data_IF_360100187750
#
_entry.id   IF_360100187750
#
_cell.length_a   1.000
_cell.length_b   1.000
_cell.length_c   1.000
_cell.angle_alpha   90.00
_cell.angle_beta   90.00
_cell.angle_gamma   90.00
#
_symmetry.space_group_name_H-M   'P 1'
#
loop_
_entity.id
_entity.type
_entity.pdbx_description
1 polymer ?
#
# COMPACT_ATOMS: atom_id res chain seq x y z
N UNK A 1 0.23 21.77 6.25
CA UNK A 1 -0.68 22.20 5.89
C UNK A 1 -1.29 20.87 5.42
N UNK A 2 -2.87 21.02 6.07
CA UNK A 2 -3.61 19.71 5.74
C UNK A 2 -4.26 19.49 4.37
N UNK A 3 -4.00 20.44 3.46
CA UNK A 3 -5.01 20.66 1.88
C UNK A 3 -3.93 21.05 1.48
N UNK A 4 -3.83 20.28 0.40
CA UNK A 4 -2.80 20.71 -0.95
C UNK A 4 -3.73 20.85 -2.18
N UNK A 5 -3.16 21.68 -2.71
CA UNK A 5 -4.05 22.09 -4.47
C UNK A 5 -3.19 22.92 -5.03
N UNK A 6 -3.00 22.33 -6.25
CA UNK A 6 -1.76 22.93 -7.14
C UNK A 6 -2.35 22.22 -8.45
N UNK A 7 -3.28 23.42 -8.98
CA UNK A 7 -3.47 23.29 -10.68
C UNK A 7 -2.65 22.68 -11.40
N UNK A 8 -1.41 23.34 -11.45
CA UNK A 8 -0.61 22.96 -12.33
C UNK A 8 0.27 21.69 -11.82
N UNK A 9 0.54 20.39 -12.45
CA UNK A 9 1.37 19.70 -12.02
C UNK A 9 3.02 19.68 -11.68
N UNK A 10 3.88 20.84 -12.64
CA UNK A 10 5.06 20.97 -12.57
C UNK A 10 5.78 20.63 -13.57
N UNK A 11 6.83 20.72 -13.62
CA UNK A 11 7.40 20.10 -14.67
C UNK A 11 7.97 18.27 -14.80
N UNK A 12 7.86 17.68 -13.97
CA UNK A 12 8.05 15.90 -12.94
C UNK A 12 7.46 14.95 -13.73
N UNK A 13 7.91 14.09 -14.56
CA UNK A 13 7.75 13.10 -14.89
C UNK A 13 6.80 13.03 -15.89
N UNK A 14 6.50 11.98 -16.51
CA UNK A 14 5.90 11.65 -17.73
C UNK A 14 4.52 12.33 -17.96
N UNK A 15 4.24 13.25 -18.32
CA UNK A 15 2.69 13.69 -18.80
C UNK A 15 1.98 13.03 -19.81
N UNK A 16 2.50 11.56 -20.39
CA UNK A 16 1.48 10.51 -21.16
C UNK A 16 1.06 9.77 -20.32
N UNK A 17 1.83 9.24 -18.82
CA UNK A 17 1.62 8.17 -17.79
C UNK A 17 0.45 8.43 -17.05
N UNK A 18 -1.19 7.91 -17.52
CA UNK A 18 -2.56 8.45 -16.95
C UNK A 18 -2.03 7.76 -15.31
N UNK A 19 -2.68 8.63 -14.80
CA UNK A 19 -3.28 8.86 -13.14
C UNK A 19 -1.67 9.64 -12.27
N UNK A 20 -0.89 9.93 -13.05
CA UNK A 20 0.47 10.84 -12.28
C UNK A 20 -0.22 11.72 -11.36
N UNK A 21 0.89 11.77 -10.28
CA UNK A 21 0.57 13.01 -9.26
C UNK A 21 1.40 14.36 -9.63
N UNK A 22 0.74 15.42 -9.16
CA UNK A 22 1.50 16.60 -9.51
C UNK A 22 2.89 16.52 -8.32
N UNK A 23 3.80 16.74 -9.11
CA UNK A 23 5.13 16.96 -8.60
C UNK A 23 5.29 17.79 -7.07
N UNK A 24 4.68 19.03 -6.85
CA UNK A 24 4.50 19.68 -5.69
C UNK A 24 3.99 18.57 -4.86
N UNK A 25 3.41 17.51 -5.17
CA UNK A 25 2.82 16.83 -3.95
C UNK A 25 4.00 15.72 -3.33
N UNK A 26 4.83 15.68 -4.03
CA UNK A 26 5.99 15.12 -3.36
C UNK A 26 6.93 15.82 -2.79
N UNK A 27 7.22 17.27 -3.63
CA UNK A 27 8.24 18.17 -3.04
C UNK A 27 7.28 18.76 -1.24
N UNK A 28 6.43 19.13 -1.50
CA UNK A 28 5.86 19.43 0.05
C UNK A 28 6.35 18.12 0.87
N UNK A 29 5.97 16.90 0.54
CA UNK A 29 6.12 15.99 1.37
C UNK A 29 7.48 15.77 1.69
N UNK A 30 8.33 15.91 0.67
CA UNK A 30 9.92 15.99 1.43
C UNK A 30 10.35 17.21 1.83
N UNK A 31 10.03 18.58 1.49
CA UNK A 31 10.26 19.41 2.73
C UNK A 31 9.41 19.56 3.80
N UNK A 32 8.66 18.83 4.28
CA UNK A 32 8.15 18.57 5.58
C UNK A 32 8.90 17.59 6.53
N UNK A 33 9.20 16.14 5.75
CA UNK A 33 9.36 15.51 6.54
C UNK A 33 11.34 15.11 6.11
N UNK A 34 11.89 15.67 5.50
CA UNK A 34 13.24 16.00 4.57
C UNK A 34 13.48 14.48 4.79
N UNK A 35 13.36 13.27 4.15
CA UNK A 35 13.90 11.92 4.25
C UNK A 35 15.05 12.13 3.15
N UNK A 36 16.20 11.50 3.91
CA UNK A 36 17.43 11.32 3.05
C UNK A 36 17.39 10.09 2.19
N UNK A 37 16.92 9.23 2.30
CA UNK A 37 16.48 8.25 1.45
C UNK A 37 14.86 8.02 1.63
N UNK A 38 14.24 7.43 0.07
CA UNK A 38 12.76 7.66 -0.30
C UNK A 38 12.94 6.41 -1.01
N UNK A 39 11.35 5.97 -0.94
CA UNK A 39 11.19 4.66 -2.31
C UNK A 39 9.72 5.41 -2.43
N UNK A 40 9.55 4.90 -3.88
CA UNK A 40 8.28 4.87 -4.08
C UNK A 40 8.14 3.09 -5.48
N UNK A 41 7.83 2.90 -4.42
CA UNK A 41 7.32 1.15 -5.06
C UNK A 41 6.31 0.76 -6.15
N UNK A 42 5.70 2.38 -6.62
CA UNK A 42 4.42 2.09 -7.87
C UNK A 42 5.10 3.48 -8.09
N UNK A 43 6.41 3.88 -8.55
CA UNK A 43 6.45 5.16 -9.47
C UNK A 43 5.74 5.42 -10.70
N UNK A 44 5.51 4.36 -11.60
CA UNK A 44 4.91 4.71 -13.06
C UNK A 44 5.53 5.80 -13.60
N UNK A 45 5.41 6.96 -13.77
CA UNK A 45 6.02 8.06 -14.46
C UNK A 45 7.08 8.93 -14.19
N UNK A 46 7.79 8.54 -12.95
CA UNK A 46 8.79 9.14 -12.43
C UNK A 46 8.71 10.10 -11.37
N UNK A 47 7.73 10.77 -11.30
CA UNK A 47 7.40 12.13 -10.95
C UNK A 47 7.89 11.94 -9.32
N UNK A 48 8.00 10.87 -8.88
CA UNK A 48 8.54 11.17 -7.22
C UNK A 48 9.95 11.36 -6.99
N UNK A 49 10.35 10.24 -7.66
CA UNK A 49 11.72 10.33 -8.16
C UNK A 49 12.41 11.62 -9.06
N UNK A 50 12.02 12.21 -9.75
CA UNK A 50 12.77 13.19 -10.41
C UNK A 50 12.45 14.30 -9.36
N UNK A 51 11.80 14.39 -8.50
CA UNK A 51 11.08 15.43 -7.54
C UNK A 51 12.34 15.24 -6.18
N UNK A 52 12.69 14.02 -6.29
CA UNK A 52 13.55 13.48 -5.16
C UNK A 52 14.91 13.99 -5.59
N UNK A 53 15.37 13.79 -6.56
CA UNK A 53 16.82 13.98 -7.49
C UNK A 53 17.09 15.33 -7.28
N UNK A 54 16.03 16.10 -7.90
CA UNK A 54 16.18 17.60 -7.81
C UNK A 54 16.94 18.52 -6.36
N UNK A 55 15.86 17.98 -5.73
CA UNK A 55 16.23 17.77 -3.99
C UNK A 55 17.36 17.50 -3.30
N UNK A 56 18.08 17.00 -4.29
CA UNK A 56 19.26 15.93 -3.44
C UNK A 56 18.76 14.67 -2.25
N UNK A 57 18.17 14.05 -2.70
CA UNK A 57 17.54 13.11 -1.84
C UNK A 57 17.70 11.75 -2.84
N UNK A 58 18.52 10.83 -1.81
CA UNK A 58 18.74 9.20 -2.68
C UNK A 58 17.32 8.34 -2.90
N UNK A 59 17.23 8.17 -3.96
CA UNK A 59 15.38 7.84 -4.33
C UNK A 59 15.59 6.27 -5.38
N UNK A 60 14.65 5.75 -4.33
CA UNK A 60 14.49 4.26 -5.66
C UNK A 60 12.80 3.91 -5.98
N UNK A 61 12.62 4.51 -7.61
CA UNK A 61 11.62 4.41 -7.77
C UNK A 61 11.35 2.65 -8.35
N UNK A 62 10.35 2.03 -7.69
CA UNK A 62 10.13 0.44 -7.94
C UNK A 62 8.91 0.43 -9.11
N UNK A 63 8.88 -0.21 -9.75
CA UNK A 63 7.07 -0.55 -10.24
C UNK A 63 7.00 -1.91 -10.95
N UNK A 64 5.90 -2.20 -11.11
CA UNK A 64 5.65 -3.94 -11.91
C UNK A 64 6.02 -4.14 -13.15
N UNK A 65 5.73 -2.98 -13.71
CA UNK A 65 6.37 -2.84 -15.50
C UNK A 65 7.89 -3.02 -15.24
N UNK A 66 8.67 -2.61 -13.57
CA UNK A 66 10.04 -2.50 -14.13
C UNK A 66 10.89 -4.20 -13.58
N UNK A 67 9.50 -5.09 -13.24
CA UNK A 67 10.08 -6.04 -12.48
C UNK A 67 10.15 -6.41 -11.01
N UNK A 68 9.49 -4.87 -10.74
CA UNK A 68 9.29 -5.45 -8.93
C UNK A 68 7.43 -5.21 -9.00
N UNK A 69 7.39 -6.82 -7.92
CA UNK A 69 5.81 -7.03 -7.69
C UNK A 69 5.66 -6.65 -5.89
N UNK A 70 5.19 -5.18 -6.19
CA UNK A 70 4.86 -5.26 -4.37
C UNK A 70 4.35 -6.39 -3.66
N UNK A 71 3.76 -7.21 -4.11
CA UNK A 71 2.78 -7.81 -3.39
C UNK A 71 3.30 -9.26 -3.35
N UNK A 72 4.77 -9.81 -4.32
CA UNK A 72 5.50 -10.96 -3.72
C UNK A 72 7.00 -10.39 -3.90
N UNK A 73 6.99 -9.39 -4.37
CA UNK A 73 8.84 -8.94 -3.70
C UNK A 73 9.32 -8.38 -2.21
N UNK A 74 9.75 -8.28 -1.62
CA UNK A 74 10.28 -7.03 -0.77
C UNK A 74 10.97 -6.34 -0.94
N UNK A 75 10.17 -5.00 -1.05
CA UNK A 75 11.05 -3.89 -0.99
C UNK A 75 12.40 -3.84 -0.68
N UNK A 76 12.22 -3.92 1.03
CA UNK A 76 13.95 -4.00 1.85
C UNK A 76 14.58 -4.76 1.11
N UNK A 77 14.56 -5.90 0.73
CA UNK A 77 15.59 -6.65 0.18
C UNK A 77 15.47 -6.26 -1.61
N UNK A 78 14.80 -5.56 -2.20
CA UNK A 78 15.48 -4.88 -3.37
C UNK A 78 16.10 -3.61 -3.46
N UNK A 79 15.81 -3.27 -2.27
CA UNK A 79 16.57 -1.60 -2.23
C UNK A 79 18.09 -2.22 -1.39
N UNK A 80 17.89 -3.06 -0.61
CA UNK A 80 19.45 -3.51 0.06
C UNK A 80 19.38 -2.61 1.46
N UNK A 81 18.72 -1.82 1.58
CA UNK A 81 18.32 -0.89 3.19
C UNK A 81 17.28 -0.74 3.58
N UNK A 82 17.08 0.31 4.57
CA UNK A 82 15.86 0.51 4.78
C UNK A 82 15.96 2.38 4.52
N UNK A 83 14.70 2.77 4.48
CA UNK A 83 14.37 4.15 3.81
C UNK A 83 13.40 4.75 5.02
N UNK A 84 13.84 6.61 4.87
CA UNK A 84 13.55 7.14 5.95
C UNK A 84 12.13 7.68 5.22
N UNK A 85 11.59 7.25 4.03
CA UNK A 85 9.96 7.58 3.58
C UNK A 85 9.98 6.45 2.31
N UNK A 86 8.74 5.58 2.66
CA UNK A 86 8.39 4.93 1.62
C UNK A 86 6.93 5.10 1.04
N UNK A 87 6.92 5.35 -0.09
CA UNK A 87 5.51 5.83 -0.14
C UNK A 87 4.82 5.68 -1.85
N UNK A 88 3.66 5.07 -1.65
CA UNK A 88 3.16 4.76 -3.32
C UNK A 88 2.30 5.96 -3.70
N UNK A 89 1.66 5.98 -4.81
CA UNK A 89 0.76 5.98 -5.40
C UNK A 89 0.05 5.00 -5.76
N UNK A 90 -1.24 5.00 -5.70
CA UNK A 90 -1.98 3.47 -6.30
C UNK A 90 -3.24 4.57 -6.95
N UNK A 91 -3.41 4.02 -8.12
CA UNK A 91 -4.41 4.41 -8.98
C UNK A 91 -5.59 3.58 -8.36
N UNK A 92 -6.99 4.10 -8.21
CA UNK A 92 -8.29 3.57 -7.96
C UNK A 92 -8.87 2.19 -8.47
N UNK A 93 -9.09 1.14 -7.65
CA UNK A 93 -9.57 -0.37 -8.47
C UNK A 93 -9.25 -0.40 -9.95
N UNK A 94 -10.48 -0.36 -10.48
CA UNK A 94 -10.70 -0.29 -12.49
C UNK A 94 -10.67 0.65 -13.02
N UNK A 95 -10.03 1.76 -12.48
CA UNK A 95 -10.19 3.14 -13.15
C UNK A 95 -9.46 3.56 -14.22
N UNK A 96 -8.05 2.38 -14.04
CA UNK A 96 -7.13 2.43 -15.20
C UNK A 96 -6.20 1.12 -14.68
N UNK A 97 -6.76 -0.10 -15.74
CA UNK A 97 -6.01 -0.83 -15.72
C UNK A 97 -4.28 -0.58 -16.55
N UNK A 98 -3.41 -1.18 -15.98
CA UNK A 98 -1.87 -0.50 -16.60
C UNK A 98 -1.75 -2.30 -17.23
N UNK A 99 -1.34 -3.20 -16.38
CA UNK A 99 -1.40 -4.03 -17.41
C UNK A 99 -2.04 -4.36 -18.58
N UNK A 100 -1.73 -4.29 -20.10
CA UNK A 100 -2.25 -4.77 -21.22
C UNK A 100 -3.45 -3.69 -21.54
N UNK A 101 -3.33 -1.92 -20.78
CA UNK A 101 -3.50 -1.32 -21.90
C UNK A 101 -2.20 0.07 -21.82
N UNK A 102 -2.09 0.10 -20.64
CA UNK A 102 -0.97 1.48 -20.42
C UNK A 102 0.75 0.74 -20.39
N UNK A 103 1.29 -0.44 -20.12
CA UNK A 103 2.02 -1.18 -20.49
C UNK A 103 1.93 -2.90 -20.99
N UNK A 104 2.34 -3.57 -21.79
CA UNK A 104 3.20 -5.40 -21.71
C UNK A 104 1.73 -5.84 -22.03
N UNK A 105 1.86 -7.18 -21.89
CA UNK A 105 0.79 -7.91 -21.29
C UNK A 105 -0.09 -7.71 -19.88
N UNK A 106 -1.23 -7.83 -20.48
CA UNK A 106 -2.22 -8.70 -18.66
C UNK A 106 -1.16 -9.03 -18.17
N UNK A 107 -1.20 -8.87 -16.56
CA UNK A 107 -0.67 -9.12 -15.46
C UNK A 107 -1.51 -9.64 -14.25
N UNK A 108 -1.80 -10.71 -13.33
CA UNK A 108 -2.77 -11.26 -12.92
C UNK A 108 -2.29 -10.59 -10.89
N UNK A 109 -1.11 -9.88 -10.77
CA UNK A 109 -1.04 -8.99 -9.70
C UNK A 109 -0.85 -7.48 -9.92
N UNK A 110 -1.60 -7.51 -10.81
CA UNK A 110 -1.54 -5.74 -10.79
C UNK A 110 -3.20 -5.41 -9.82
N UNK A 111 -2.99 -4.56 -9.21
CA UNK A 111 -3.49 -3.92 -8.00
C UNK A 111 -4.81 -3.50 -8.58
N UNK A 112 -5.57 -3.38 -9.88
CA UNK A 112 -5.90 -3.02 -10.54
C UNK A 112 -7.08 -4.16 -11.08
N UNK A 113 -7.03 -5.20 -11.32
CA UNK A 113 -7.50 -6.22 -11.77
C UNK A 113 -7.69 -6.93 -10.34
N UNK A 114 -8.78 -6.53 -9.80
CA UNK A 114 -9.23 -7.21 -8.89
C UNK A 114 -10.71 -7.64 -8.84
N UNK A 115 -10.84 -9.27 -8.64
CA UNK A 115 -11.90 -9.57 -8.61
C UNK A 115 -13.17 -9.23 -7.57
N UNK A 116 -13.10 -8.39 -6.44
CA UNK A 116 -13.84 -7.80 -5.66
C UNK A 116 -12.83 -6.82 -5.01
N UNK A 117 -13.85 -5.29 -4.16
CA UNK A 117 -13.29 -4.45 -3.35
C UNK A 117 -12.47 -5.00 -2.13
N UNK A 118 -12.63 -6.71 -1.60
CA UNK A 118 -12.01 -7.12 -0.76
C UNK A 118 -10.52 -7.71 -1.28
N UNK A 119 -10.35 -8.40 -2.42
CA UNK A 119 -8.95 -8.42 -2.74
C UNK A 119 -8.36 -7.17 -3.11
N UNK A 120 -8.89 -6.11 -3.92
CA UNK A 120 -8.30 -4.91 -3.49
C UNK A 120 -7.69 -4.50 -2.63
N UNK A 121 -8.82 -4.57 -1.15
CA UNK A 121 -8.11 -3.58 0.14
C UNK A 121 -7.14 -4.76 0.87
N UNK A 122 -7.37 -6.61 0.57
CA UNK A 122 -6.04 -7.02 0.83
C UNK A 122 -4.77 -7.07 0.23
N UNK A 123 -4.65 -6.92 -0.88
CA UNK A 123 -3.66 -6.15 -2.32
C UNK A 123 -2.96 -5.13 -1.36
N UNK A 124 -3.82 -3.82 -1.19
CA UNK A 124 -3.42 -2.65 -0.34
C UNK A 124 -3.16 -2.93 0.38
N UNK A 125 -3.04 -3.62 1.20
CA UNK A 125 -3.20 -3.97 3.07
C UNK A 125 -1.55 -4.54 3.32
N UNK A 126 -1.54 -5.74 2.25
CA UNK A 126 -0.09 -6.45 1.64
C UNK A 126 0.79 -5.40 1.16
N UNK A 127 0.73 -4.57 0.44
CA UNK A 127 1.06 -3.39 0.11
C UNK A 127 2.18 -2.31 0.61
N UNK A 128 1.02 -1.70 2.35
CA UNK A 128 1.50 -1.00 2.90
C UNK A 128 1.95 -1.80 4.14
N UNK A 129 1.67 -3.11 4.36
CA UNK A 129 2.57 -4.33 4.95
C UNK A 129 4.54 -4.23 4.68
N UNK A 130 4.35 -4.56 3.16
CA UNK A 130 5.53 -3.94 2.83
C UNK A 130 6.42 -2.96 3.03
N UNK A 131 5.48 -1.85 2.84
CA UNK A 131 6.56 -0.61 2.77
C UNK A 131 6.39 -0.36 4.54
N UNK A 132 5.81 -0.79 5.22
CA UNK A 132 6.57 -0.47 6.57
C UNK A 132 7.34 -1.18 7.24
N UNK A 133 7.43 -2.51 6.26
CA UNK A 133 8.81 -3.15 6.85
C UNK A 133 9.93 -2.43 6.13
N UNK A 134 9.93 -2.05 4.79
CA UNK A 134 10.84 -1.42 4.42
C UNK A 134 11.61 -0.34 4.90
N UNK A 135 10.56 0.85 5.66
CA UNK A 135 10.30 1.85 6.16
C UNK A 135 11.27 1.88 7.47
N UNK A 136 12.32 2.86 7.81
CA UNK A 136 13.57 2.65 9.29
C UNK A 136 12.09 2.40 10.57
N UNK A 137 12.80 2.09 11.95
CA UNK A 137 12.31 2.95 12.93
C UNK A 137 12.20 4.38 12.70
N UNK A 138 10.96 5.00 13.36
CA UNK A 138 11.16 6.55 13.46
C UNK A 138 10.75 7.30 11.75
N UNK A 139 10.47 6.61 10.82
CA UNK A 139 10.75 6.72 9.65
C UNK A 139 8.84 6.92 9.25
N UNK A 140 9.05 7.30 7.96
CA UNK A 140 6.80 7.48 7.58
C UNK A 140 6.82 6.42 6.82
N UNK A 141 5.76 6.18 6.77
CA UNK A 141 5.13 5.38 5.06
C UNK A 141 3.88 5.69 4.76
N UNK A 142 3.41 5.26 4.29
CA UNK A 142 2.21 6.07 3.12
C UNK A 142 1.63 5.92 1.87
N UNK A 143 0.45 6.30 1.65
CA UNK A 143 0.18 6.60 0.28
C UNK A 143 -0.79 7.50 0.10
N UNK A 144 -0.97 7.22 -1.45
CA UNK A 144 -2.09 8.54 -1.99
C UNK A 144 -3.06 7.92 -2.52
N UNK A 145 -3.92 7.58 -1.85
CA UNK A 145 -5.11 7.17 -2.33
C UNK A 145 -6.44 7.95 -2.49
N UNK A 146 -8.04 7.39 -2.80
CA UNK A 146 -9.11 8.37 -2.92
C UNK A 146 -10.25 7.48 -3.01
N UNK A 147 -11.90 7.78 -2.89
CA UNK A 147 -12.68 7.36 -2.87
C UNK A 147 -13.23 7.10 -4.14
N UNK A 148 -14.17 6.16 -4.48
CA UNK A 148 -14.54 5.82 -5.32
C UNK A 148 -15.94 5.65 -5.18
N UNK A 149 -17.32 6.66 -6.39
CA UNK A 149 -18.65 6.70 -6.42
C UNK A 149 -18.78 5.69 -7.43
N UNK A 150 -19.39 4.61 -7.44
CA UNK A 150 -20.30 3.89 -8.30
C UNK A 150 -21.16 3.13 -7.98
N UNK A 151 -22.64 3.03 -8.95
CA UNK A 151 -23.68 2.82 -9.15
C UNK A 151 -24.32 3.50 -7.96
N UNK A 152 -24.15 5.01 -7.66
CA UNK A 152 -25.38 5.73 -6.76
C UNK A 152 -24.45 5.46 -5.58
N UNK A 153 -23.48 4.51 -4.72
CA UNK A 153 -22.61 3.69 -3.87
C UNK A 153 -21.34 4.47 -3.46
N UNK A 154 -21.38 4.99 -2.64
CA UNK A 154 -19.82 5.61 -2.11
C UNK A 154 -18.85 4.60 -1.42
N UNK A 155 -17.98 3.84 -1.85
CA UNK A 155 -16.52 3.63 -1.07
C UNK A 155 -15.42 4.28 -0.41
N UNK A 156 -15.41 4.41 0.89
CA UNK A 156 -14.17 5.43 1.27
C UNK A 156 -13.11 4.20 1.47
N UNK A 157 -12.32 3.94 0.53
CA UNK A 157 -10.75 3.74 0.21
C UNK A 157 -10.07 4.29 1.57
N UNK A 158 -9.91 5.56 1.89
CA UNK A 158 -8.88 5.56 2.74
C UNK A 158 -9.38 5.46 4.16
N UNK A 159 -10.88 4.95 4.80
CA UNK A 159 -11.64 5.12 5.60
C UNK A 159 -10.59 3.23 5.83
N UNK A 160 -11.27 2.60 5.30
CA UNK A 160 -10.60 1.28 5.18
C UNK A 160 -9.22 0.69 5.04
N UNK A 161 -8.38 2.10 4.44
CA UNK A 161 -6.55 1.58 4.96
C UNK A 161 -6.64 2.03 6.19
N UNK A 162 -6.84 3.15 6.99
CA UNK A 162 -6.95 3.67 8.08
C UNK A 162 -7.34 2.51 9.11
N UNK A 163 -8.36 1.40 8.75
CA UNK A 163 -9.13 0.86 9.88
C UNK A 163 -8.04 -1.04 9.30
N UNK A 164 -7.24 -0.58 8.29
CA UNK A 164 -6.49 -1.78 8.44
C UNK A 164 -5.08 -2.05 9.18
N UNK A 165 -4.31 -0.61 9.35
CA UNK A 165 -3.43 -0.26 9.61
C UNK A 165 -3.27 0.28 11.10
N UNK A 166 -1.92 0.13 11.49
CA UNK A 166 -2.04 0.58 13.33
C UNK A 166 -2.63 2.34 13.49
N UNK A 167 -3.44 1.91 14.28
CA UNK A 167 -4.18 3.26 14.77
C UNK A 167 -2.76 3.99 15.09
N UNK A 168 -2.27 3.45 16.45
CA UNK A 168 -0.82 3.87 17.07
C UNK A 168 0.39 4.78 16.13
N UNK A 169 0.26 4.09 15.03
CA UNK A 169 1.57 5.14 13.66
C UNK A 169 0.41 5.80 13.03
N UNK A 170 -0.73 6.31 13.18
CA UNK A 170 -0.84 7.10 12.02
C UNK A 170 -0.39 8.50 12.28
N UNK A 171 -0.25 9.23 11.17
CA UNK A 171 0.54 10.57 11.40
C UNK A 171 -0.49 11.60 11.00
N UNK A 172 -0.95 11.19 10.34
CA UNK A 172 -1.51 12.30 8.82
C UNK A 172 -2.50 12.08 8.40
N UNK A 173 -3.69 12.65 7.78
CA UNK A 173 -4.40 12.56 6.43
C UNK A 173 -4.88 13.87 6.07
N UNK A 174 -3.87 13.96 5.02
CA UNK A 174 -4.04 15.72 4.32
C UNK A 174 -4.74 15.06 2.63
N UNK A 175 -5.63 16.34 2.68
CA UNK A 175 -6.49 16.15 1.81
C UNK A 175 -5.71 16.82 -0.12
N UNK A 176 -5.61 16.26 -0.39
CA UNK A 176 -5.15 16.85 -2.35
C UNK A 176 -6.47 16.72 -3.31
N UNK A 177 -6.93 17.99 -3.53
CA UNK A 177 -7.13 18.54 -3.99
C UNK A 177 -6.89 18.13 -5.97
N UNK A 178 -8.32 17.63 -6.43
CA UNK A 178 -8.11 16.91 -8.01
C UNK A 178 -8.32 18.24 -8.99
N UNK A 179 -7.51 18.96 -9.99
CA UNK A 179 -8.10 19.49 -10.91
C UNK A 179 -7.95 18.84 -12.05
N UNK A 180 -8.43 19.49 -13.51
CA UNK A 180 -8.94 18.86 -14.39
C UNK A 180 -8.76 17.41 -14.50
N UNK A 181 -9.57 16.90 -14.10
CA UNK A 181 -10.34 15.35 -14.16
C UNK A 181 -11.07 15.40 -15.62
N UNK A 182 -10.71 14.13 -16.06
CA UNK A 182 -11.29 13.51 -16.95
C UNK A 182 -13.03 13.57 -16.80
N UNK A 183 -13.76 13.24 -15.87
CA UNK A 183 -14.76 13.32 -15.39
C UNK A 183 -15.65 15.34 -15.11
N UNK A 184 -14.67 16.03 -15.26
CA UNK A 184 -15.33 16.99 -15.58
C UNK A 184 -15.83 17.46 -16.76
N UNK A 185 -16.00 16.69 -17.79
CA UNK A 185 -16.30 17.11 -19.07
C UNK A 185 -17.96 16.28 -18.70
N UNK A 186 -18.20 15.57 -18.06
CA UNK A 186 -19.26 14.96 -18.21
C UNK A 186 -20.47 15.64 -17.25
N UNK A 187 -21.58 15.85 -17.76
CA UNK A 187 -22.92 16.11 -17.44
C UNK A 187 -23.48 15.15 -16.98
N UNK A 188 -23.55 14.95 -15.55
CA UNK A 188 -24.74 14.06 -14.91
C UNK A 188 -25.57 14.69 -14.68
N UNK A 189 -26.58 14.34 -15.08
CA UNK A 189 -27.81 15.42 -15.99
C UNK A 189 -28.80 14.92 -14.09
N UNK A 190 -28.63 13.78 -12.99
CA UNK A 190 -28.88 13.79 -11.74
C UNK A 190 -28.42 13.69 -10.71
N UNK A 191 -27.16 14.19 -10.08
CA UNK A 191 -26.58 14.16 -9.19
C UNK A 191 -27.14 14.54 -8.28
N UNK A 192 -27.44 13.18 -7.18
CA UNK A 192 -28.36 13.39 -5.62
C UNK A 192 -27.55 14.01 -4.85
N UNK A 193 -26.03 13.26 -5.22
CA UNK A 193 -24.86 13.76 -4.29
C UNK A 193 -23.48 14.30 -4.84
N UNK A 194 -22.62 15.14 -3.95
CA UNK A 194 -21.60 16.41 -4.03
C UNK A 194 -20.45 15.00 -4.94
N UNK A 195 -19.90 15.60 -5.71
CA UNK A 195 -18.82 14.96 -6.45
C UNK A 195 -17.34 14.89 -5.59
N UNK A 196 -16.88 13.82 -6.07
CA UNK A 196 -15.52 13.65 -5.33
C UNK A 196 -14.60 14.68 -5.98
N UNK A 197 -14.03 15.47 -5.40
CA UNK A 197 -12.52 16.64 -6.17
C UNK A 197 -11.50 16.38 -5.55
N UNK A 198 -11.34 15.46 -4.97
CA UNK A 198 -10.15 15.55 -3.74
C UNK A 198 -9.86 13.80 -3.51
N UNK A 199 -8.40 13.66 -3.00
CA UNK A 199 -7.93 12.77 -2.41
C UNK A 199 -6.93 12.67 -1.39
N UNK A 200 -6.94 11.51 -0.45
CA UNK A 200 -6.00 11.45 0.53
C UNK A 200 -4.83 11.19 0.54
N UNK A 201 -3.80 11.64 1.05
CA UNK A 201 -2.54 11.27 1.77
C UNK A 201 -2.53 10.84 2.56
N UNK A 202 -2.46 9.66 2.97
CA UNK A 202 -2.32 8.85 4.57
C UNK A 202 -1.34 8.28 4.91
N UNK A 203 -0.95 9.14 6.12
CA UNK A 203 0.79 8.52 6.29
C UNK A 203 0.56 7.78 7.64
N UNK A 204 1.98 6.99 8.08
CA UNK A 204 1.71 6.37 9.36
C UNK A 204 3.31 6.65 9.66
N UNK A 205 3.93 7.03 11.19
CA UNK A 205 5.11 6.95 11.48
C UNK A 205 5.23 5.63 11.80
N UNK A 206 6.18 4.81 11.06
CA UNK A 206 6.98 3.34 12.14
C UNK A 206 7.62 3.99 13.30
N UNK A 207 7.25 3.53 14.59
CA UNK A 207 7.71 3.62 16.02
C UNK A 207 9.44 3.46 16.27
N UNK A 208 10.05 4.22 16.95
CA UNK A 208 10.90 3.93 17.11
C UNK A 208 11.60 2.79 18.20
N UNK A 209 10.94 2.68 18.95
CA UNK A 209 10.89 1.17 19.89
C UNK A 209 10.29 0.14 18.67
N UNK A 210 10.47 -0.86 18.79
CA UNK A 210 9.72 -1.79 17.53
C UNK A 210 9.04 -2.95 18.94
N UNK A 211 8.74 -2.13 19.81
CA UNK A 211 8.30 -3.00 21.44
C UNK A 211 6.50 -2.96 21.28
N UNK A 212 6.31 -2.39 20.10
CA UNK A 212 4.65 -2.69 19.48
C UNK A 212 4.49 -3.80 18.42
N UNK A 213 4.12 -5.16 18.91
CA UNK A 213 4.13 -6.12 17.60
C UNK A 213 2.82 -5.30 16.69
N UNK A 214 3.12 -4.89 16.03
CA UNK A 214 2.48 -4.87 14.53
C UNK A 214 1.03 -5.79 14.25
N UNK A 215 1.05 -7.12 14.76
CA UNK A 215 0.07 -8.30 14.68
C UNK A 215 -0.84 -8.00 16.11
N UNK A 216 -0.22 -7.51 17.14
CA UNK A 216 -1.05 -7.27 18.19
C UNK A 216 -1.91 -5.89 18.05
N UNK A 217 -1.64 -5.10 17.52
CA UNK A 217 -2.45 -3.82 17.06
C UNK A 217 -3.50 -4.24 15.59
N UNK A 218 -3.04 -4.70 14.52
CA UNK A 218 -3.93 -5.69 13.12
C UNK A 218 -4.95 -6.70 14.24
N UNK A 219 -4.47 -7.33 15.32
CA UNK A 219 -5.39 -8.36 15.80
C UNK A 219 -6.17 -7.55 16.92
N UNK A 220 -6.23 -6.82 17.64
CA UNK A 220 -6.96 -5.45 17.84
C UNK A 220 -7.90 -5.13 17.87
N UNK A 221 -7.49 -4.74 16.11
CA UNK A 221 -8.56 -4.06 15.03
C UNK A 221 -9.42 -4.90 14.10
N UNK A 222 -8.82 -6.41 14.07
CA UNK A 222 -9.43 -7.43 13.46
C UNK A 222 -10.85 -8.06 14.52
N UNK A 223 -10.46 -7.79 15.52
CA UNK A 223 -11.55 -8.01 16.72
C UNK A 223 -12.58 -7.11 16.94
N UNK A 224 -12.55 -5.83 16.45
CA UNK A 224 -13.87 -4.93 16.65
C UNK A 224 -14.75 -5.22 15.38
N UNK A 225 -13.96 -5.85 14.02
CA UNK A 225 -14.67 -5.98 12.72
C UNK A 225 -14.76 -7.21 12.07
N UNK A 226 -15.49 -8.14 12.44
CA UNK A 226 -15.45 -9.39 11.82
C UNK A 226 -15.31 -9.99 10.67
N UNK A 227 -15.64 -9.35 9.41
CA UNK A 227 -15.41 -9.36 8.17
C UNK A 227 -13.64 -8.85 7.71
N UNK A 228 -12.97 -8.25 8.76
CA UNK A 228 -11.82 -7.94 8.33
C UNK A 228 -10.41 -8.66 8.69
N UNK A 229 -11.11 -9.04 9.64
CA UNK A 229 -10.48 -10.69 10.47
C UNK A 229 -9.99 -11.51 9.39
N UNK A 230 -10.71 -11.95 8.37
CA UNK A 230 -10.54 -12.65 7.63
C UNK A 230 -9.45 -12.19 6.26
N UNK A 231 -9.90 -10.99 5.96
CA UNK A 231 -8.34 -10.33 4.79
C UNK A 231 -7.31 -9.80 5.57
N UNK A 232 -7.23 -9.27 6.77
CA UNK A 232 -6.30 -9.51 7.31
C UNK A 232 -4.85 -10.44 7.72
N UNK A 233 -5.66 -12.01 7.91
CA UNK A 233 -4.60 -13.07 7.98
C UNK A 233 -4.32 -13.49 6.46
N UNK A 234 -5.08 -13.29 5.31
CA UNK A 234 -3.85 -13.71 4.27
C UNK A 234 -3.08 -12.04 4.36
N UNK A 235 -3.34 -10.89 4.22
CA UNK A 235 -2.47 -10.15 4.50
C UNK A 235 -1.48 -10.48 5.09
N UNK A 236 -1.33 -10.77 6.46
CA UNK A 236 -0.40 -10.89 7.33
C UNK A 236 0.70 -12.25 6.94
N UNK A 237 -0.09 -13.24 6.50
CA UNK A 237 0.68 -14.53 6.33
C UNK A 237 1.16 -14.09 4.75
N UNK A 238 0.78 -13.76 3.67
CA UNK A 238 1.54 -13.10 2.17
C UNK A 238 2.54 -12.36 2.77
N UNK A 239 2.88 -11.41 3.82
CA UNK A 239 3.62 -10.04 3.98
C UNK A 239 4.65 -11.25 4.66
N UNK A 240 4.58 -11.97 5.86
CA UNK A 240 5.20 -13.06 6.19
C UNK A 240 6.38 -13.55 5.24
N UNK A 241 5.81 -14.44 4.15
CA UNK A 241 6.60 -15.21 3.16
C UNK A 241 6.89 -14.16 2.43
N UNK A 242 6.55 -12.69 1.63
CA UNK A 242 7.33 -11.97 1.08
C UNK A 242 8.39 -11.63 2.07
N UNK A 243 8.50 -11.23 3.27
CA UNK A 243 9.44 -11.01 4.04
C UNK A 243 10.64 -12.06 4.25
N UNK A 244 10.38 -12.99 4.14
CA UNK A 244 11.22 -14.29 3.45
C UNK A 244 11.74 -14.61 2.28
N UNK A 245 11.41 -13.69 1.65
CA UNK A 245 11.95 -14.33 0.29
C UNK A 245 11.20 -14.85 -0.66
N UNK A 246 9.68 -14.75 -0.55
CA UNK A 246 8.77 -15.38 -1.32
C UNK A 246 8.23 -17.24 -1.30
N UNK A 247 9.75 -17.72 -0.75
CA UNK A 247 9.72 -18.93 -0.09
C UNK A 247 10.43 -19.40 0.99
N UNK A 248 9.29 -20.46 1.93
CA UNK A 248 9.80 -20.35 3.15
C UNK A 248 9.19 -21.14 3.99
N UNK A 249 9.98 -22.45 4.71
CA UNK A 249 9.60 -23.04 5.59
C UNK A 249 8.25 -23.16 6.44
N UNK A 250 7.30 -23.94 6.83
CA UNK A 250 6.37 -23.48 7.74
C UNK A 250 6.65 -22.97 9.05
N UNK A 251 7.44 -23.62 9.40
CA UNK A 251 8.11 -23.39 11.11
C UNK A 251 8.87 -21.87 10.28
N UNK A 252 9.64 -21.21 9.97
CA UNK A 252 10.06 -20.03 9.73
C UNK A 252 8.63 -19.42 9.47
N UNK A 253 7.90 -19.52 8.74
CA UNK A 253 6.69 -18.58 8.90
C UNK A 253 5.97 -18.03 10.07
N UNK A 254 5.70 -19.63 10.91
CA UNK A 254 5.40 -19.71 12.21
C UNK A 254 6.23 -18.41 12.61
N UNK A 255 7.73 -18.96 13.26
CA UNK A 255 8.52 -17.80 13.85
C UNK A 255 8.15 -16.31 13.57
N UNK A 256 7.89 -16.04 12.07
CA UNK A 256 7.84 -14.44 11.95
C UNK A 256 6.14 -14.26 11.92
N UNK A 257 5.59 -14.61 12.15
CA UNK A 257 4.19 -14.36 12.47
C UNK A 257 4.29 -14.33 14.00
N UNK A 258 4.84 -15.45 14.80
CA UNK A 258 5.11 -15.30 16.01
C UNK A 258 5.75 -14.45 16.82
N UNK A 259 7.26 -13.93 16.28
CA UNK A 259 7.96 -12.75 16.71
C UNK A 259 7.17 -11.47 16.18
N UNK A 260 6.20 -11.36 15.20
CA UNK A 260 5.36 -10.29 14.82
C UNK A 260 4.35 -10.35 15.90
N UNK A 261 3.75 -10.79 16.55
CA UNK A 261 2.55 -11.21 17.30
C UNK A 261 2.07 -12.09 18.55
N UNK A 262 3.56 -11.99 19.59
CA UNK A 262 3.13 -12.48 20.80
C UNK A 262 1.81 -12.08 21.66
N UNK A 263 1.22 -11.55 21.21
CA UNK A 263 -0.45 -11.21 22.13
C UNK A 263 -1.72 -11.61 21.43
N UNK A 264 -1.55 -12.08 20.05
CA UNK A 264 -2.39 -13.24 19.35
C UNK A 264 -2.05 -14.84 20.06
N UNK A 265 -0.68 -14.90 20.25
CA UNK A 265 -0.55 -16.37 20.97
C UNK A 265 -1.13 -16.73 22.41
N UNK A 266 -1.24 -15.83 22.67
CA UNK A 266 -1.50 -15.83 24.20
C UNK A 266 -3.52 -16.20 24.19
N UNK A 267 -4.10 -16.27 23.08
CA UNK A 267 -5.73 -16.72 23.39
C UNK A 267 -5.87 -17.35 22.36
N UNK A 268 -5.23 -17.60 21.07
CA UNK A 268 -5.92 -18.67 20.70
C UNK A 268 -4.82 -19.95 20.03
N UNK A 269 -5.27 -21.11 20.88
CA UNK A 269 -4.56 -22.43 20.62
C UNK A 269 -4.26 -22.81 19.01
N UNK A 270 -4.92 -22.65 18.02
CA UNK A 270 -5.22 -22.94 16.78
C UNK A 270 -4.34 -22.27 15.77
N UNK A 271 -3.79 -21.13 16.25
CA UNK A 271 -3.35 -19.66 15.02
C UNK A 271 -2.62 -20.49 14.24
N UNK A 272 -2.02 -21.42 14.34
CA UNK A 272 -1.27 -22.53 13.50
C UNK A 272 -1.78 -22.91 12.19
N UNK A 273 -2.99 -23.60 12.48
CA UNK A 273 -4.19 -23.83 11.63
C UNK A 273 -4.67 -23.26 10.69
N UNK A 274 -4.96 -21.80 11.22
CA UNK A 274 -5.48 -20.55 10.57
C UNK A 274 -4.28 -20.13 9.77
N UNK A 275 -3.03 -20.30 10.12
CA UNK A 275 -1.79 -20.04 9.18
C UNK A 275 -1.90 -20.82 8.00
N UNK A 276 -1.87 -22.47 8.39
CA UNK A 276 -1.91 -23.39 7.48
C UNK A 276 -3.24 -23.20 6.04
N UNK A 277 -4.59 -22.93 7.01
CA UNK A 277 -5.90 -23.12 5.88
C UNK A 277 -5.34 -21.79 5.06
N UNK A 278 -4.88 -20.97 5.83
CA UNK A 278 -4.45 -19.43 4.93
C UNK A 278 -3.59 -19.40 3.83
N UNK A 279 -2.40 -20.50 3.84
CA UNK A 279 -1.42 -20.55 3.49
C UNK A 279 -2.09 -21.60 1.84
N UNK A 280 -2.98 -22.28 2.37
CA UNK A 280 -3.85 -22.94 1.19
C UNK A 280 -4.76 -22.28 0.55
N UNK A 281 -4.46 -20.47 0.24
CA UNK A 281 -5.68 -19.99 -0.10
C UNK A 281 -4.63 -19.26 -1.12
N UNK A 282 -3.65 -18.64 -0.31
CA UNK A 282 -2.76 -17.53 -1.27
C UNK A 282 -1.52 -18.04 -1.35
N UNK A 283 -0.70 -19.29 -1.48
CA UNK A 283 0.14 -19.88 -1.81
C UNK A 283 0.21 -21.53 -2.01
N UNK A 284 1.44 -21.83 -2.80
CA UNK A 284 1.61 -23.06 -3.16
C UNK A 284 2.61 -24.40 -2.35
N UNK A 285 2.52 -25.04 -2.38
CA UNK A 285 3.35 -25.94 -1.29
C UNK A 285 4.42 -26.50 -2.42
N UNK A 286 5.51 -26.11 -2.90
CA UNK A 286 6.50 -26.89 -3.49
C UNK A 286 7.15 -28.01 -3.04
N UNK A 287 7.38 -28.20 -1.52
CA UNK A 287 7.47 -29.10 -1.00
C UNK A 287 7.11 -29.58 0.24
N UNK A 288 7.37 -30.77 0.33
CA UNK A 288 6.57 -30.97 2.18
C UNK A 288 6.92 -30.24 3.67
N UNK A 289 6.22 -29.31 3.89
CA UNK A 289 6.03 -28.65 4.80
C UNK A 289 7.29 -27.28 4.16
N UNK A 290 7.08 -26.78 2.73
CA UNK A 290 8.06 -25.54 1.77
C UNK A 290 6.92 -24.85 1.19
N UNK A 291 6.45 -23.82 1.32
CA UNK A 291 5.51 -22.82 1.02
C UNK A 291 5.90 -21.67 -0.11
N UNK A 292 5.21 -21.27 -1.20
CA UNK A 292 6.25 -20.14 -2.22
C UNK A 292 4.89 -19.17 -2.64
N UNK A 293 4.46 -18.41 -2.53
CA UNK A 293 3.90 -17.21 -3.62
C UNK A 293 4.10 -17.09 -4.93
#
# INVERSE_FOLDING_TARGET
>A
MSILSFENRGKWGKNSWRGNCSGHVYKTLFEQYQPRIFVDPMVGGGTSVEVADEMGIEAYGLDLHSGFNILRDSILQRVGKEADMVFSHHPYHDMIVYSGQVWGEPHADDLLRCTSDEDFMEKIQVALLNQRAATKAGGMYGLLIGDLRRNGQYKSYQADCIARMPKSELAAVVIKAQHNCVSDSRQYAKMKHMRILHEYIILWNKPQEVMVSILSDLAGMAKQHSTALRATWKAVVRHALITLGGKAKLEDIYSAVANAAPGQLAGNNNWQAKIRQTLQLIAQPVERGIWAI
#
